data_IF_587053251206
#
_entry.id   IF_587053251206
#
_cell.length_a   1.000
_cell.length_b   1.000
_cell.length_c   1.000
_cell.angle_alpha   90.00
_cell.angle_beta   90.00
_cell.angle_gamma   90.00
#
_symmetry.space_group_name_H-M   'P 1'
#
loop_
_entity.id
_entity.type
_entity.pdbx_description
1 polymer ?
#
# COMPACT_ATOMS: atom_id res chain seq x y z
N UNK A 1 -38.35 -27.03 -7.92
CA UNK A 1 -37.26 -25.93 -8.15
C UNK A 1 -37.44 -24.50 -7.54
N UNK A 2 -36.49 -24.97 -6.49
CA UNK A 2 -36.20 -24.18 -4.92
C UNK A 2 -35.05 -23.56 -6.05
N UNK A 3 -35.14 -22.31 -6.35
CA UNK A 3 -34.23 -21.05 -6.43
C UNK A 3 -33.36 -20.56 -5.40
N UNK A 4 -32.21 -21.37 -5.39
CA UNK A 4 -30.80 -21.41 -4.30
C UNK A 4 -30.16 -20.11 -5.04
N UNK A 5 -30.43 -19.25 -5.36
CA UNK A 5 -29.52 -17.86 -5.48
C UNK A 5 -29.46 -16.84 -4.70
N UNK A 6 -29.02 -17.52 -3.55
CA UNK A 6 -28.42 -16.21 -2.11
C UNK A 6 -27.22 -16.66 -2.46
N UNK A 7 -26.55 -15.85 -2.95
CA UNK A 7 -25.12 -15.59 -3.09
C UNK A 7 -23.86 -16.27 -1.87
N UNK A 8 -24.12 -17.50 -1.59
CA UNK A 8 -23.07 -17.34 -0.65
C UNK A 8 -21.46 -17.09 -0.54
N UNK A 9 -21.00 -16.01 -0.49
CA UNK A 9 -19.62 -15.57 -0.14
C UNK A 9 -18.86 -16.38 1.47
N UNK A 10 -17.94 -17.25 0.73
CA UNK A 10 -17.91 -18.01 2.25
C UNK A 10 -16.66 -16.76 2.86
N UNK A 11 -16.82 -17.06 4.30
CA UNK A 11 -16.23 -16.26 4.97
C UNK A 11 -14.73 -16.12 4.48
N UNK A 12 -13.81 -16.61 4.33
CA UNK A 12 -12.66 -17.18 3.78
C UNK A 12 -12.21 -16.36 2.37
N UNK A 13 -12.85 -15.42 2.01
CA UNK A 13 -12.71 -14.24 0.90
C UNK A 13 -11.63 -13.43 2.00
N UNK A 14 -10.45 -13.60 2.81
CA UNK A 14 -9.49 -12.52 3.09
C UNK A 14 -9.06 -12.41 1.67
N UNK A 15 -8.92 -10.76 1.40
CA UNK A 15 -8.36 -10.44 0.58
C UNK A 15 -6.40 -10.04 0.97
N UNK A 16 -5.75 -10.89 0.96
CA UNK A 16 -4.30 -11.03 0.72
C UNK A 16 -3.96 -9.74 0.61
N UNK A 17 -3.35 -8.77 1.26
CA UNK A 17 -2.42 -8.02 1.33
C UNK A 17 -1.60 -8.07 0.44
N UNK A 18 -1.52 -7.60 -0.88
CA UNK A 18 -0.74 -7.37 -1.68
C UNK A 18 0.44 -6.60 -1.68
N UNK A 19 1.97 -6.86 -1.84
CA UNK A 19 3.11 -6.16 -1.42
C UNK A 19 3.57 -5.23 -2.30
N UNK A 20 4.29 -3.96 -2.53
CA UNK A 20 4.93 -3.19 -3.59
C UNK A 20 6.45 -4.39 -3.28
N UNK A 21 6.93 -4.05 -4.58
CA UNK A 21 8.73 -4.69 -5.20
C UNK A 21 9.10 -4.11 -4.02
N UNK A 22 10.05 -4.46 -3.26
CA UNK A 22 11.44 -4.02 -2.47
C UNK A 22 12.24 -2.93 -3.58
N UNK A 23 12.61 -1.24 -2.97
CA UNK A 23 13.16 -0.76 -3.93
C UNK A 23 14.65 -0.98 -3.14
N UNK A 24 15.55 -0.92 -4.17
CA UNK A 24 16.90 -0.08 -3.91
C UNK A 24 17.43 0.53 -3.82
N UNK A 25 16.82 1.74 -4.27
CA UNK A 25 17.37 3.26 -4.34
C UNK A 25 17.63 3.42 -2.99
N UNK A 26 18.94 4.22 -2.80
CA UNK A 26 19.34 4.50 -1.29
C UNK A 26 18.91 5.95 -0.92
N UNK A 27 17.92 6.82 -1.72
CA UNK A 27 17.77 7.93 -0.84
C UNK A 27 16.51 8.04 -0.16
N UNK A 28 15.86 9.25 0.33
CA UNK A 28 15.45 9.17 1.57
C UNK A 28 13.89 10.04 1.26
N UNK A 29 13.53 9.81 -0.31
CA UNK A 29 12.51 10.25 -0.72
C UNK A 29 10.87 9.34 -1.22
N UNK A 30 10.30 8.90 -0.15
CA UNK A 30 9.18 7.86 -0.81
C UNK A 30 8.89 7.86 -2.13
N UNK A 31 9.07 9.19 -2.79
CA UNK A 31 8.20 9.36 -4.06
C UNK A 31 9.31 9.10 -5.01
N UNK A 32 10.21 8.85 -5.39
CA UNK A 32 11.48 8.73 -5.87
C UNK A 32 11.68 7.22 -5.56
N UNK A 33 11.54 6.22 -4.38
CA UNK A 33 11.59 5.01 -4.31
C UNK A 33 10.44 4.04 -5.00
N UNK A 34 9.13 5.13 -5.05
CA UNK A 34 7.99 4.51 -5.83
C UNK A 34 8.20 4.49 -7.05
N UNK A 35 8.89 5.30 -7.83
CA UNK A 35 9.03 5.54 -8.87
C UNK A 35 10.03 4.97 -9.39
N UNK A 36 11.08 4.24 -8.69
CA UNK A 36 11.88 3.49 -8.91
C UNK A 36 11.89 1.81 -9.27
N UNK A 37 10.63 1.61 -8.26
CA UNK A 37 10.08 0.49 -8.60
C UNK A 37 8.56 0.71 -9.41
N UNK A 38 8.69 1.19 -10.09
CA UNK A 38 7.59 1.86 -11.83
C UNK A 38 6.70 2.00 -11.27
N UNK A 39 6.28 2.91 -9.81
CA UNK A 39 4.66 3.11 -9.28
C UNK A 39 4.71 4.52 -9.11
N UNK A 40 3.64 5.00 -8.73
CA UNK A 40 3.38 6.49 -9.29
C UNK A 40 3.96 7.31 -7.52
N UNK A 41 4.63 8.61 -7.80
CA UNK A 41 5.41 8.78 -6.85
C UNK A 41 4.42 10.22 -6.05
N UNK A 42 3.38 10.17 -6.71
CA UNK A 42 2.33 11.37 -6.44
C UNK A 42 1.79 11.24 -4.71
N UNK A 43 1.67 12.43 -4.24
CA UNK A 43 1.18 12.50 -3.24
C UNK A 43 -0.09 12.05 -2.99
N UNK A 44 -1.13 12.00 -4.06
CA UNK A 44 -2.33 11.34 -3.70
C UNK A 44 -2.28 10.03 -3.78
N UNK A 45 -1.05 9.16 -4.79
CA UNK A 45 -0.79 7.99 -4.36
C UNK A 45 -0.45 7.58 -3.03
N UNK A 46 0.25 7.91 -2.48
CA UNK A 46 1.17 8.17 -0.98
C UNK A 46 -0.28 7.89 -0.10
N UNK A 47 -1.01 9.13 -0.11
CA UNK A 47 -2.17 9.41 0.43
C UNK A 47 -3.13 7.67 1.23
N UNK A 48 -2.97 7.50 -0.56
CA UNK A 48 -4.01 6.20 -0.20
C UNK A 48 -3.18 5.02 -0.06
N UNK A 49 -1.93 4.97 0.00
CA UNK A 49 -0.78 3.50 0.48
C UNK A 49 -1.00 4.23 2.02
N UNK A 50 -0.72 5.09 2.35
CA UNK A 50 -0.74 5.93 3.83
C UNK A 50 -2.02 5.05 4.73
N UNK A 51 -3.37 5.03 3.94
CA UNK A 51 -4.30 4.99 4.61
C UNK A 51 -4.40 3.31 4.32
N UNK A 52 -4.02 2.25 3.86
CA UNK A 52 -4.06 0.86 3.22
C UNK A 52 -2.81 0.13 4.65
N UNK A 53 -1.80 0.89 4.84
CA UNK A 53 -0.83 0.57 5.75
C UNK A 53 -0.84 1.17 7.35
N UNK A 54 -2.21 1.68 7.62
CA UNK A 54 -3.04 2.57 8.92
C UNK A 54 -2.34 3.86 9.47
N UNK A 55 -2.22 4.47 8.89
CA UNK A 55 -1.39 5.76 8.64
C UNK A 55 -2.75 7.05 8.84
N UNK A 56 -3.39 6.96 9.59
CA UNK A 56 -4.65 8.06 9.20
C UNK A 56 -4.27 9.27 9.35
N UNK A 57 -4.45 10.48 8.52
CA UNK A 57 -4.81 11.90 8.51
C UNK A 57 -3.76 12.22 7.47
N UNK A 58 -2.72 11.23 6.77
CA UNK A 58 -1.61 11.73 6.71
C UNK A 58 -1.62 13.22 5.42
N UNK A 59 -0.26 13.47 5.86
CA UNK A 59 -0.05 15.18 5.17
C UNK A 59 1.08 15.29 4.84
N UNK A 60 1.91 14.22 4.50
CA UNK A 60 3.01 13.96 3.78
C UNK A 60 4.42 14.55 4.34
N UNK A 61 4.14 14.62 6.39
CA UNK A 61 4.90 14.80 6.57
C UNK A 61 6.32 14.12 6.94
N UNK A 62 7.98 14.25 7.06
CA UNK A 62 8.98 13.48 6.97
C UNK A 62 8.87 12.07 7.94
N UNK A 63 8.09 12.25 8.41
CA UNK A 63 7.79 10.55 9.42
C UNK A 63 6.91 10.11 8.75
N UNK A 64 6.12 10.45 8.39
CA UNK A 64 5.17 9.44 7.98
C UNK A 64 5.40 9.28 6.01
N UNK A 65 6.44 10.02 5.78
CA UNK A 65 7.13 9.36 4.56
C UNK A 65 8.14 8.42 4.68
N UNK A 66 8.96 8.75 5.85
CA UNK A 66 9.74 7.60 6.08
C UNK A 66 9.46 6.05 6.77
N UNK A 67 8.08 6.47 7.56
CA UNK A 67 7.53 5.07 7.69
C UNK A 67 7.22 4.47 6.59
N UNK A 68 6.51 4.73 5.57
CA UNK A 68 6.02 4.71 4.33
C UNK A 68 7.24 3.46 3.65
N UNK A 69 8.66 4.68 3.49
CA UNK A 69 10.12 4.12 3.39
C UNK A 69 10.54 3.09 3.46
N UNK A 70 10.43 2.88 4.60
CA UNK A 70 10.99 1.89 5.95
C UNK A 70 10.24 0.44 5.48
N UNK A 71 8.87 0.66 5.41
CA UNK A 71 7.93 -0.47 5.37
C UNK A 71 8.73 -1.02 3.42
N UNK A 72 8.25 0.39 2.43
CA UNK A 72 8.57 -0.41 1.45
C UNK A 72 10.43 -1.11 1.10
N UNK A 73 11.29 -0.51 1.85
CA UNK A 73 12.34 -1.36 2.02
C UNK A 73 12.45 -2.73 2.75
N UNK A 74 11.61 -2.94 3.61
CA UNK A 74 11.65 -4.33 4.26
C UNK A 74 10.68 -4.94 3.53
N UNK A 75 9.92 -4.76 2.65
CA UNK A 75 8.81 -5.19 1.28
C UNK A 75 7.68 -5.73 2.24
N UNK A 76 7.05 -4.36 3.28
CA UNK A 76 6.09 -4.71 4.07
C UNK A 76 4.52 -3.57 3.51
N UNK A 77 5.44 -3.30 2.68
CA UNK A 77 4.44 -2.10 2.25
C UNK A 77 3.53 -2.18 1.59
N UNK A 78 2.47 -2.19 1.93
CA UNK A 78 0.69 -2.71 1.57
C UNK A 78 0.57 -1.87 0.32
N UNK A 79 0.23 -2.41 -0.70
CA UNK A 79 -0.60 -1.41 -2.01
C UNK A 79 -1.79 -1.36 -2.27
N UNK A 80 -2.08 -0.82 -2.96
CA UNK A 80 -3.51 -0.05 -3.23
C UNK A 80 -4.20 -0.34 -4.11
#
# INVERSE_FOLDING_TARGET
>A
MADLNVCYIPFWTAQTPEYYLQDIWHGTFISKALESIGEDGSYKNRQQIAAANGITGYTGTAEQNTHLLNLLRTGQLIRV
#
